data_IF_480983357443
#
_entry.id   IF_480983357443
#
_cell.length_a   1.000
_cell.length_b   1.000
_cell.length_c   1.000
_cell.angle_alpha   90.00
_cell.angle_beta   90.00
_cell.angle_gamma   90.00
#
_symmetry.space_group_name_H-M   'P 1'
#
loop_
_entity.id
_entity.type
_entity.pdbx_description
1 polymer ?
#
# COMPACT_ATOMS: atom_id res chain seq x y z
N UNK A 1 28.15 -4.49 -12.42
CA UNK A 1 26.83 -5.00 -11.06
C UNK A 1 27.78 -4.32 -9.91
N UNK A 2 27.57 -3.15 -9.44
CA UNK A 2 28.06 -3.09 -8.01
C UNK A 2 27.43 -3.71 -7.09
N UNK A 3 28.20 -5.06 -6.67
CA UNK A 3 27.66 -6.06 -5.79
C UNK A 3 27.97 -5.33 -4.29
N UNK A 4 27.07 -5.12 -3.95
CA UNK A 4 26.74 -5.02 -1.64
C UNK A 4 27.54 -6.27 -1.45
N UNK A 5 28.51 -6.00 -0.85
CA UNK A 5 29.29 -7.00 -0.14
C UNK A 5 28.03 -7.83 0.97
N UNK A 6 27.98 -9.02 1.02
CA UNK A 6 26.79 -9.27 1.88
C UNK A 6 26.39 -9.69 3.01
N UNK A 7 27.48 -9.25 3.40
CA UNK A 7 27.03 -8.66 5.35
C UNK A 7 26.24 -6.96 5.22
N UNK A 8 26.67 -6.09 4.58
CA UNK A 8 26.38 -5.00 4.01
C UNK A 8 25.06 -4.95 3.40
N UNK A 9 25.01 -6.16 2.23
CA UNK A 9 23.06 -6.50 1.89
C UNK A 9 22.54 -6.93 3.00
N UNK A 10 22.59 -7.94 4.18
CA UNK A 10 22.02 -8.31 4.75
C UNK A 10 21.51 -7.73 5.66
N UNK A 11 22.28 -6.40 6.20
CA UNK A 11 22.47 -5.12 6.95
C UNK A 11 21.17 -4.27 6.52
N UNK A 12 21.46 -3.78 4.87
CA UNK A 12 20.22 -3.16 4.54
C UNK A 12 19.05 -3.86 4.32
N UNK A 13 19.04 -5.35 3.85
CA UNK A 13 17.45 -5.54 3.92
C UNK A 13 16.83 -5.81 4.70
N UNK A 14 17.44 -6.35 6.19
CA UNK A 14 16.69 -6.03 7.35
C UNK A 14 16.65 -5.25 7.91
N UNK A 15 17.01 -3.86 7.72
CA UNK A 15 16.75 -2.80 7.99
C UNK A 15 15.30 -2.51 7.12
N UNK A 16 15.15 -2.71 5.78
CA UNK A 16 13.89 -2.59 5.01
C UNK A 16 12.56 -3.35 5.56
N UNK A 17 12.83 -4.49 5.94
CA UNK A 17 12.10 -5.47 6.61
C UNK A 17 11.73 -4.85 7.95
N UNK A 18 12.46 -3.90 8.42
CA UNK A 18 12.33 -3.57 9.87
C UNK A 18 11.65 -2.25 9.21
N UNK A 19 11.53 -1.39 8.41
CA UNK A 19 10.67 -0.25 8.09
C UNK A 19 9.33 -1.23 7.44
N UNK A 20 8.85 -2.10 6.85
CA UNK A 20 7.58 -2.60 6.67
C UNK A 20 7.11 -3.30 8.15
N UNK A 21 8.13 -3.42 9.18
CA UNK A 21 7.34 -4.29 10.08
C UNK A 21 7.03 -2.79 11.19
N UNK A 22 7.39 -1.50 10.99
CA UNK A 22 6.92 -0.38 11.26
C UNK A 22 5.64 0.08 10.61
N UNK A 23 5.39 0.01 9.53
CA UNK A 23 4.32 0.35 8.90
C UNK A 23 2.77 -0.65 9.13
N UNK A 24 3.47 -1.81 9.29
CA UNK A 24 2.13 -2.82 10.05
C UNK A 24 2.41 -2.54 11.49
N UNK A 25 2.97 -1.89 12.18
CA UNK A 25 2.75 -1.82 13.43
C UNK A 25 2.13 -0.48 13.68
N UNK A 26 2.10 0.72 12.48
CA UNK A 26 1.23 1.61 12.66
C UNK A 26 -0.32 0.95 12.64
N UNK A 27 -0.46 0.61 11.42
CA UNK A 27 -1.84 0.18 11.06
C UNK A 27 -2.23 -0.71 12.16
N UNK A 28 -1.79 -1.62 12.65
CA UNK A 28 -2.69 -2.23 13.90
C UNK A 28 -2.54 -1.40 15.17
N UNK A 29 -2.07 -0.18 15.05
CA UNK A 29 -2.13 0.64 16.51
C UNK A 29 -3.54 1.64 16.00
N UNK A 30 -3.60 2.51 15.00
CA UNK A 30 -4.16 2.97 14.54
C UNK A 30 -5.63 2.41 14.00
N UNK A 31 -5.90 1.47 13.56
CA UNK A 31 -7.48 0.50 12.89
C UNK A 31 -7.88 0.88 14.08
N UNK A 32 -9.49 1.07 13.60
CA UNK A 32 -10.54 0.43 14.71
C UNK A 32 -11.49 -0.04 14.40
N UNK A 33 -11.60 -1.04 13.32
CA UNK A 33 -11.95 -2.11 12.64
C UNK A 33 -11.67 -3.70 13.90
N UNK A 34 -13.01 -4.50 14.12
CA UNK A 34 -11.88 -5.32 14.21
C UNK A 34 -11.16 -6.73 13.25
N UNK A 35 -11.51 -6.62 12.31
CA UNK A 35 -10.82 -6.85 11.28
C UNK A 35 -9.31 -6.65 10.84
N UNK A 36 -9.30 -5.35 11.12
CA UNK A 36 -7.58 -5.35 11.06
C UNK A 36 -7.42 -4.64 12.38
N UNK A 37 -7.54 -4.35 13.77
CA UNK A 37 -7.15 -4.13 14.66
C UNK A 37 -7.00 -5.65 15.29
N UNK A 38 -7.53 -6.67 15.37
CA UNK A 38 -7.85 -7.99 15.73
C UNK A 38 -7.64 -9.01 15.21
N UNK A 39 -7.99 -9.15 14.09
CA UNK A 39 -7.78 -10.17 13.20
C UNK A 39 -6.71 -10.51 11.98
N UNK A 40 -6.02 -9.22 11.80
CA UNK A 40 -5.00 -8.43 11.38
C UNK A 40 -4.74 -8.99 9.56
N UNK A 41 -6.49 -8.58 9.08
CA UNK A 41 -5.96 -8.70 7.68
C UNK A 41 -5.92 -7.40 6.97
N UNK A 42 -4.74 -7.66 6.65
CA UNK A 42 -3.64 -6.17 6.34
C UNK A 42 -2.10 -6.55 5.78
N UNK A 43 -1.81 -6.39 5.34
CA UNK A 43 -0.20 -6.54 4.93
C UNK A 43 0.47 -5.21 4.16
N UNK A 44 1.58 -4.70 4.79
CA UNK A 44 2.43 -3.67 4.26
C UNK A 44 3.67 -4.17 3.55
N UNK A 45 3.81 -3.12 2.83
CA UNK A 45 5.49 -3.21 1.81
C UNK A 45 5.65 -2.43 1.53
N UNK A 46 7.61 -2.21 1.07
CA UNK A 46 7.79 -1.32 0.28
C UNK A 46 8.61 -1.71 -0.93
N UNK A 47 8.05 -1.24 -1.92
CA UNK A 47 8.24 -1.66 -3.50
C UNK A 47 9.65 -0.43 -3.77
N UNK A 48 10.28 -0.90 -4.96
CA UNK A 48 11.01 -0.09 -5.51
C UNK A 48 10.27 0.56 -6.90
N UNK A 49 11.11 1.38 -7.52
CA UNK A 49 10.49 2.31 -8.86
C UNK A 49 9.86 1.74 -10.01
N UNK A 50 9.74 0.25 -9.97
CA UNK A 50 9.22 -0.95 -10.52
C UNK A 50 8.05 -1.50 -10.43
N UNK A 51 7.84 -1.29 -9.47
CA UNK A 51 6.63 -1.73 -8.54
C UNK A 51 7.07 -3.12 -7.93
N UNK A 52 8.29 -3.56 -8.01
CA UNK A 52 8.81 -4.92 -7.63
C UNK A 52 8.87 -4.80 -5.96
N UNK A 53 8.58 -6.14 -4.86
CA UNK A 53 8.62 -6.04 -3.77
C UNK A 53 9.56 -6.19 -3.43
N UNK A 54 10.36 -5.34 -2.08
CA UNK A 54 11.63 -5.46 -1.64
C UNK A 54 11.60 -5.94 -0.76
N UNK A 55 10.80 -5.42 0.16
CA UNK A 55 10.48 -6.25 1.69
C UNK A 55 9.14 -6.08 2.17
N UNK A 56 8.61 -6.92 2.78
CA UNK A 56 7.04 -6.71 3.34
C UNK A 56 7.49 -7.23 5.01
N UNK A 57 6.23 -6.81 5.42
CA UNK A 57 6.05 -7.02 7.01
C UNK A 57 5.77 -8.53 6.78
N UNK A 58 6.80 -9.24 7.90
CA UNK A 58 6.72 -10.69 8.10
C UNK A 58 5.19 -11.46 8.61
N UNK A 59 4.60 -10.77 9.31
CA UNK A 59 2.86 -10.61 9.72
C UNK A 59 1.91 -10.37 8.92
N UNK A 60 2.23 -9.75 7.71
CA UNK A 60 1.37 -9.97 6.41
C UNK A 60 0.58 -10.98 5.95
N UNK A 61 -0.52 -11.23 5.87
CA UNK A 61 -1.42 -12.40 5.03
C UNK A 61 -0.47 -12.14 3.50
N UNK A 62 -0.29 -13.18 3.04
CA UNK A 62 0.38 -14.06 2.17
C UNK A 62 -0.04 -13.39 0.87
N UNK A 63 -1.54 -13.54 0.93
CA UNK A 63 -2.18 -13.20 -0.29
C UNK A 63 -1.82 -11.27 -0.87
N UNK A 64 -1.33 -10.91 0.78
CA UNK A 64 -1.43 -9.18 0.23
C UNK A 64 0.06 -9.42 -0.44
N UNK A 65 0.90 -9.71 0.17
CA UNK A 65 2.57 -9.38 -0.51
C UNK A 65 2.33 -10.13 -2.03
N UNK A 66 1.85 -10.78 -1.99
CA UNK A 66 1.96 -11.27 -3.90
C UNK A 66 0.89 -10.14 -4.51
N UNK A 67 -0.16 -9.41 -3.95
CA UNK A 67 -0.90 -8.71 -4.98
C UNK A 67 -0.37 -7.52 -4.92
N UNK A 68 -0.06 -6.91 -4.11
CA UNK A 68 0.61 -5.26 -4.12
C UNK A 68 1.67 -4.89 -4.84
N UNK A 69 2.56 -6.03 -5.69
CA UNK A 69 3.45 -5.55 -7.05
C UNK A 69 2.56 -5.54 -8.09
N UNK A 70 1.57 -6.52 -8.11
CA UNK A 70 0.13 -6.23 -9.18
C UNK A 70 -0.49 -5.00 -9.47
N UNK A 71 -1.28 -4.24 -8.00
CA UNK A 71 -1.70 -3.47 -7.87
C UNK A 71 -0.74 -1.99 -8.69
N UNK A 72 0.47 -2.19 -8.00
CA UNK A 72 1.55 -0.52 -8.08
C UNK A 72 1.81 -1.05 -9.67
N UNK A 73 2.51 -2.06 -10.40
CA UNK A 73 2.61 -2.11 -11.70
C UNK A 73 1.39 -1.89 -12.24
N UNK A 74 0.03 -2.33 -12.08
CA UNK A 74 -0.94 -1.51 -12.55
C UNK A 74 -1.33 -0.04 -12.49
N UNK A 75 -1.18 0.52 -11.54
CA UNK A 75 -0.93 2.21 -11.13
C UNK A 75 0.53 2.66 -12.30
N UNK A 76 1.47 1.89 -12.32
CA UNK A 76 2.51 2.34 -13.40
C UNK A 76 2.14 1.93 -15.21
N UNK A 77 1.44 1.55 -14.81
CA UNK A 77 0.22 1.18 -16.64
C UNK A 77 -0.53 2.25 -16.90
N UNK A 78 -1.19 2.66 -15.74
CA UNK A 78 -2.21 3.58 -15.68
C UNK A 78 -1.56 5.27 -15.79
N UNK A 79 -0.94 5.57 -14.88
CA UNK A 79 -0.06 6.50 -14.40
C UNK A 79 1.46 6.77 -14.88
N UNK A 80 2.17 6.86 -15.77
CA UNK A 80 3.33 6.97 -16.14
C UNK A 80 4.36 7.34 -15.09
N UNK A 81 5.50 7.42 -14.91
CA UNK A 81 6.45 7.81 -13.95
C UNK A 81 6.76 9.11 -13.72
N UNK A 82 6.41 9.98 -15.08
CA UNK A 82 6.69 11.34 -15.31
C UNK A 82 5.78 12.03 -14.59
N UNK A 83 4.43 11.45 -14.49
CA UNK A 83 2.92 12.40 -14.21
C UNK A 83 2.88 12.00 -12.84
N UNK A 84 3.48 11.10 -11.70
CA UNK A 84 3.73 10.66 -10.34
C UNK A 84 4.43 11.72 -9.40
N UNK A 85 4.00 12.18 -8.99
CA UNK A 85 4.55 13.59 -8.10
C UNK A 85 3.91 13.20 -6.46
N UNK A 86 5.11 13.91 -5.98
CA UNK A 86 4.91 13.34 -3.98
C UNK A 86 3.86 14.25 -4.18
N UNK A 87 3.08 13.79 -3.04
CA UNK A 87 1.79 14.12 -2.51
C UNK A 87 0.50 13.03 -3.02
N UNK A 88 1.40 12.86 -4.02
CA UNK A 88 -0.16 11.56 -4.78
C UNK A 88 -0.45 10.70 -3.80
N UNK A 89 -1.55 9.43 -4.07
CA UNK A 89 -2.18 8.45 -3.04
C UNK A 89 -2.69 7.24 -4.10
N UNK A 90 -2.39 6.86 -4.46
CA UNK A 90 -3.32 5.40 -5.46
C UNK A 90 -4.46 4.82 -4.83
N UNK A 91 -5.10 4.42 -5.06
CA UNK A 91 -5.79 3.48 -4.73
C UNK A 91 -6.72 2.69 -5.51
N UNK A 92 -7.35 1.35 -5.18
CA UNK A 92 -7.84 0.38 -5.68
C UNK A 92 -8.28 -0.78 -4.86
N UNK A 93 -9.58 -1.20 -5.14
CA UNK A 93 -10.30 -2.40 -4.43
C UNK A 93 -10.65 -3.63 -5.90
N UNK A 94 -10.16 -3.11 -6.92
CA UNK A 94 -9.82 -4.46 -7.98
C UNK A 94 -9.94 -5.49 -7.56
N UNK A 95 -10.69 -6.65 -7.19
CA UNK A 95 -10.49 -7.84 -6.70
C UNK A 95 -9.91 -8.54 -7.78
N UNK A 96 -9.26 -8.25 -9.22
CA UNK A 96 -8.58 -9.06 -10.12
C UNK A 96 -7.01 -8.19 -9.79
N UNK A 97 -6.99 -7.12 -9.54
CA UNK A 97 -5.67 -6.81 -8.55
C UNK A 97 -5.11 -7.08 -7.04
N UNK A 98 -6.07 -7.09 -6.74
CA UNK A 98 -5.89 -7.01 -4.96
C UNK A 98 -6.13 -8.17 -4.68
N UNK A 99 -7.08 -8.74 -3.33
CA UNK A 99 -6.74 -10.19 -2.74
C UNK A 99 -8.03 -10.83 -3.14
N UNK A 100 -8.65 -10.66 -4.14
CA UNK A 100 -10.05 -11.57 -4.88
C UNK A 100 -11.02 -11.04 -4.26
N UNK A 101 -11.48 -9.96 -3.47
CA UNK A 101 -12.76 -9.50 -3.08
C UNK A 101 -12.84 -7.80 -3.04
N UNK A 102 -14.07 -7.26 -2.88
CA UNK A 102 -13.94 -5.82 -2.78
C UNK A 102 -13.68 -5.23 -1.28
N UNK A 103 -13.44 -6.17 -0.28
CA UNK A 103 -13.47 -5.39 1.31
C UNK A 103 -11.91 -5.22 0.93
N UNK A 104 -11.10 -5.83 0.09
CA UNK A 104 -9.21 -5.54 -0.16
C UNK A 104 -9.39 -3.98 -0.77
N UNK A 105 -9.07 -3.28 0.16
CA UNK A 105 -8.84 -1.83 0.04
C UNK A 105 -7.09 -1.87 -0.27
N UNK A 106 -6.36 -1.89 -1.51
CA UNK A 106 -5.26 -1.51 -2.04
C UNK A 106 -4.40 0.33 -1.88
N UNK A 107 -3.59 0.71 -1.29
CA UNK A 107 -3.38 1.81 -1.07
C UNK A 107 -2.25 1.85 -1.38
N UNK A 108 -1.51 3.23 -2.12
CA UNK A 108 -0.24 3.41 -3.24
C UNK A 108 0.40 4.81 -2.33
N UNK A 109 1.42 4.87 -2.35
CA UNK A 109 2.16 6.10 -2.20
C UNK A 109 3.32 6.38 -2.73
N UNK A 110 3.78 7.09 -3.24
CA UNK A 110 5.19 7.14 -4.21
C UNK A 110 6.26 7.79 -3.06
N UNK A 111 7.29 7.13 -3.16
CA UNK A 111 8.58 8.12 -2.57
C UNK A 111 9.43 8.44 -3.37
N UNK A 112 9.73 9.92 -2.98
CA UNK A 112 10.60 10.77 -3.39
C UNK A 112 11.79 11.16 -2.40
N UNK A 113 12.76 10.77 -2.85
CA UNK A 113 13.80 11.32 -2.54
C UNK A 113 14.89 12.47 -3.10
N UNK A 114 15.60 13.61 -2.81
CA UNK A 114 16.28 14.31 -3.17
C UNK A 114 15.38 14.86 -4.80
N UNK A 115 14.08 15.09 -4.67
CA UNK A 115 13.19 15.41 -6.04
C UNK A 115 13.17 14.48 -7.18
N UNK A 116 13.50 13.18 -7.23
CA UNK A 116 13.67 11.89 -7.51
C UNK A 116 12.70 11.06 -7.13
N UNK A 117 11.72 10.24 -7.83
CA UNK A 117 10.70 9.44 -7.61
C UNK A 117 12.06 7.75 -7.52
N UNK A 118 11.76 7.09 -6.49
CA UNK A 118 12.62 6.10 -5.76
C UNK A 118 11.90 4.89 -5.59
N UNK A 119 10.57 5.03 -5.47
CA UNK A 119 9.60 3.75 -5.17
C UNK A 119 8.25 4.09 -4.26
N UNK A 120 7.76 2.89 -3.58
CA UNK A 120 6.77 3.16 -3.03
C UNK A 120 6.67 2.43 -1.75
N UNK A 121 5.73 3.06 -0.81
CA UNK A 121 5.12 2.46 0.09
C UNK A 121 3.77 2.20 0.18
N UNK A 122 3.26 0.87 -0.08
CA UNK A 122 1.77 0.04 -0.65
C UNK A 122 1.22 -0.62 1.03
N UNK A 123 0.16 -0.68 0.91
CA UNK A 123 -0.55 -1.71 1.93
C UNK A 123 -1.72 -2.34 1.51
N UNK A 124 -2.41 -3.28 1.68
CA UNK A 124 -3.73 -3.84 1.67
C UNK A 124 -4.45 -4.34 2.97
N UNK A 125 -5.45 -3.89 3.05
CA UNK A 125 -6.34 -3.69 4.21
C UNK A 125 -7.88 -4.23 3.97
N UNK A 126 -8.30 -5.63 4.49
CA UNK A 126 -10.04 -6.24 4.52
C UNK A 126 -10.59 -4.97 4.89
N UNK A 127 -11.25 -3.85 4.75
CA UNK A 127 -12.66 -2.94 5.37
C UNK A 127 -13.74 -3.70 5.91
N UNK A 128 -14.30 -3.04 7.42
CA UNK A 128 -14.86 -3.50 7.71
C UNK A 128 -16.19 -3.66 7.13
N UNK A 129 -16.26 -2.78 5.68
CA UNK A 129 -17.72 -2.58 5.14
C UNK A 129 -17.48 -1.86 4.10
N UNK A 130 -18.08 -2.44 2.59
CA UNK A 130 -17.74 -2.59 1.55
C UNK A 130 -19.34 -1.65 0.30
N UNK A 131 -20.31 -1.79 1.47
CA UNK A 131 -21.32 -1.58 1.18
C UNK A 131 -22.20 -2.82 0.62
N UNK A 132 -23.18 -3.35 -0.52
CA UNK A 132 -23.34 -4.54 -1.21
C UNK A 132 -24.36 -4.78 0.01
N UNK A 133 -25.03 -6.39 -0.49
CA UNK A 133 -25.20 -7.36 0.07
C UNK A 133 -25.06 -7.74 1.78
N UNK A 134 -25.95 -7.52 2.45
CA UNK A 134 -25.72 -8.02 4.17
C UNK A 134 -25.54 -9.46 4.16
N UNK A 135 -25.85 -10.34 3.15
CA UNK A 135 -25.67 -11.87 2.63
C UNK A 135 -25.08 -12.07 1.81
N UNK A 136 -23.34 -11.91 1.89
CA UNK A 136 -22.05 -12.44 1.39
C UNK A 136 -22.07 -13.63 0.76
N UNK A 137 -23.07 -14.62 1.49
CA UNK A 137 -23.41 -16.44 1.28
C UNK A 137 -24.06 -16.19 -0.30
N UNK A 138 -24.27 -15.15 -0.38
CA UNK A 138 -26.07 -15.15 -1.70
C UNK A 138 -25.64 -14.52 -2.57
N UNK A 139 -24.51 -13.48 -2.59
CA UNK A 139 -23.75 -12.61 -4.11
C UNK A 139 -23.67 -13.53 -4.86
N UNK A 140 -24.39 -13.30 -6.04
CA UNK A 140 -24.11 -13.81 -7.03
C UNK A 140 -23.00 -13.38 -8.16
N UNK A 141 -22.81 -12.12 -7.98
CA UNK A 141 -21.68 -11.46 -8.77
C UNK A 141 -20.76 -10.62 -8.13
N UNK A 142 -19.69 -10.11 -8.20
CA UNK A 142 -18.82 -8.96 -7.75
C UNK A 142 -20.13 -7.51 -7.71
N UNK A 143 -20.63 -7.73 -8.25
CA UNK A 143 -21.62 -6.30 -8.52
C UNK A 143 -22.65 -6.13 -7.30
N UNK A 144 -22.97 -6.88 -6.34
CA UNK A 144 -23.37 -7.73 -5.43
C UNK A 144 -22.77 -7.31 -4.20
N UNK A 145 -21.31 -7.42 -4.20
CA UNK A 145 -20.32 -7.28 -3.19
C UNK A 145 -20.16 -5.69 -2.53
N UNK A 146 -20.71 -4.84 -3.24
CA UNK A 146 -20.46 -3.70 -2.85
C UNK A 146 -19.67 -2.41 -3.70
N UNK A 147 -19.27 -1.69 -3.40
CA UNK A 147 -18.63 -0.41 -4.40
C UNK A 147 -17.22 -0.89 -4.65
N UNK A 148 -16.95 -0.61 -6.41
CA UNK A 148 -16.16 -0.58 -6.79
C UNK A 148 -15.24 0.11 -7.08
N UNK A 149 -14.37 0.48 -6.88
CA UNK A 149 -13.33 1.62 -6.98
C UNK A 149 -12.13 1.06 -8.42
N UNK A 150 -12.15 1.78 -9.34
CA UNK A 150 -11.14 1.34 -10.21
C UNK A 150 -9.76 2.27 -9.96
N UNK A 151 -8.93 1.90 -10.66
CA UNK A 151 -7.23 2.56 -9.85
C UNK A 151 -7.84 4.37 -9.88
N UNK A 152 -7.78 4.81 -9.18
CA UNK A 152 -7.66 6.24 -8.67
C UNK A 152 -7.07 6.95 -7.38
N UNK A 153 -6.75 8.24 -7.68
CA UNK A 153 -5.74 8.98 -6.93
C UNK A 153 -7.05 9.00 -5.94
N UNK A 154 -6.65 9.01 -4.27
CA UNK A 154 -7.23 9.13 -3.07
C UNK A 154 -6.31 10.72 -2.77
N UNK A 155 -5.07 11.22 -3.02
CA UNK A 155 -4.72 12.21 -2.93
C UNK A 155 -4.37 12.70 -3.93
N UNK A 156 -4.27 13.69 -4.52
CA UNK A 156 -3.75 14.42 -6.01
C UNK A 156 -3.17 15.64 -5.39
N UNK A 157 -1.60 15.40 -5.55
CA UNK A 157 -1.02 16.68 -5.05
C UNK A 157 -1.39 17.16 -3.27
N UNK A 158 -1.26 15.68 -2.62
CA UNK A 158 -1.51 16.64 -1.66
C UNK A 158 -3.64 17.00 -0.97
N UNK A 159 -3.61 17.09 -2.03
CA UNK A 159 -5.66 17.66 -2.02
C UNK A 159 -6.41 16.06 -1.56
N UNK A 160 -6.96 16.05 -1.03
CA UNK A 160 -8.15 14.96 -0.52
C UNK A 160 -8.82 14.96 -2.16
N UNK A 161 -9.28 13.83 -2.84
CA UNK A 161 -9.84 13.67 -3.52
C UNK A 161 -11.34 13.12 -2.94
N UNK A 162 -12.17 14.47 -2.72
CA UNK A 162 -13.25 14.15 -1.87
C UNK A 162 -14.36 13.78 -2.59
N UNK A 163 -14.56 13.52 -3.68
CA UNK A 163 -15.14 12.29 -4.30
C UNK A 163 -15.36 11.41 -3.99
N UNK A 164 -13.72 10.36 -3.91
CA UNK A 164 -13.42 8.85 -3.64
C UNK A 164 -13.69 8.82 -2.20
N UNK A 165 -13.79 9.86 -1.27
CA UNK A 165 -14.07 9.65 0.22
C UNK A 165 -15.81 9.91 0.34
N UNK A 166 -16.05 10.93 -0.41
CA UNK A 166 -17.74 10.66 -0.59
C UNK A 166 -18.24 9.91 -0.83
N UNK A 167 -18.14 8.97 -1.72
CA UNK A 167 -17.98 7.67 -2.17
C UNK A 167 -18.10 6.27 -1.00
N UNK A 168 -17.07 6.66 -0.19
CA UNK A 168 -17.31 5.58 1.07
C UNK A 168 -17.93 6.14 2.20
N UNK A 169 -18.36 7.77 2.47
CA UNK A 169 -18.92 8.14 3.47
C UNK A 169 -20.73 7.84 2.54
N UNK A 170 -20.78 7.70 1.59
CA UNK A 170 -22.88 7.46 1.02
C UNK A 170 -23.13 5.96 0.88
N UNK A 171 -21.85 5.17 0.79
CA UNK A 171 -22.27 3.77 0.15
C UNK A 171 -22.01 2.70 1.17
N UNK A 172 -21.33 2.96 2.09
CA UNK A 172 -20.57 2.40 3.44
C UNK A 172 -21.50 1.85 4.80
N UNK A 173 -22.11 1.33 5.24
CA UNK A 173 -23.28 1.25 6.78
C UNK A 173 -22.01 2.02 8.04
N UNK A 174 -21.11 1.87 7.92
CA UNK A 174 -19.88 2.46 9.06
C UNK A 174 -18.71 3.34 8.41
N UNK A 175 -19.06 4.48 7.81
CA UNK A 175 -18.10 5.42 7.16
C UNK A 175 -17.57 5.85 7.78
N UNK A 176 -17.49 5.89 9.32
CA UNK A 176 -16.14 6.56 9.99
C UNK A 176 -15.40 5.95 10.31
N UNK A 177 -15.65 3.96 10.74
CA UNK A 177 -14.67 3.37 10.75
C UNK A 177 -13.91 3.00 10.03
N UNK A 178 -14.71 2.60 8.49
CA UNK A 178 -14.12 2.76 7.26
C UNK A 178 -13.02 3.72 6.49
N UNK A 179 -13.08 4.99 7.43
CA UNK A 179 -12.17 5.79 7.11
C UNK A 179 -11.61 6.39 8.10
N UNK A 180 -11.68 5.73 8.76
CA UNK A 180 -10.70 5.64 9.84
C UNK A 180 -9.55 4.50 9.57
N UNK A 181 -9.74 3.75 9.71
CA UNK A 181 -9.10 2.13 8.77
C UNK A 181 -8.30 2.55 7.70
N UNK A 182 -8.74 3.42 6.79
CA UNK A 182 -8.06 4.05 5.46
C UNK A 182 -7.34 5.29 5.92
N UNK A 183 -7.31 6.33 6.46
CA UNK A 183 -6.60 6.85 7.64
C UNK A 183 -5.21 6.17 8.20
N UNK A 184 -5.67 4.50 8.74
CA UNK A 184 -4.39 4.39 9.47
C UNK A 184 -3.62 3.74 8.29
N UNK A 185 -4.37 3.15 7.05
CA UNK A 185 -3.53 2.39 5.95
C UNK A 185 -2.27 3.80 5.50
N UNK A 186 -2.85 4.97 5.43
CA UNK A 186 -2.44 6.35 5.17
C UNK A 186 -1.07 6.52 5.52
N UNK A 187 -1.45 6.78 7.18
CA UNK A 187 -0.27 6.83 8.39
C UNK A 187 0.60 5.93 8.34
N UNK A 188 0.31 4.82 7.80
CA UNK A 188 1.25 3.12 7.66
C UNK A 188 2.23 3.70 6.32
N UNK A 189 1.34 4.04 5.85
CA UNK A 189 2.37 4.72 4.12
C UNK A 189 3.62 5.65 4.32
N UNK A 190 2.86 6.50 5.12
CA UNK A 190 3.93 8.48 5.47
C UNK A 190 4.85 7.51 6.30
N UNK A 191 4.54 6.69 7.40
CA UNK A 191 5.96 6.28 8.15
C UNK A 191 6.89 5.37 7.07
N UNK A 192 6.28 4.41 6.09
CA UNK A 192 7.50 3.42 4.91
C UNK A 192 7.91 4.86 4.40
N UNK A 193 7.47 5.86 4.04
CA UNK A 193 8.03 7.05 2.93
C UNK A 193 9.03 7.54 4.01
N UNK A 194 8.86 8.28 4.57
CA UNK A 194 9.50 8.70 5.84
C UNK A 194 11.02 7.76 6.69
N UNK A 195 11.09 6.41 6.46
CA UNK A 195 11.99 5.81 6.65
C UNK A 195 12.87 5.45 5.50
N UNK A 196 11.89 5.04 4.56
CA UNK A 196 12.66 4.61 3.30
C UNK A 196 14.07 6.03 2.75
N UNK A 197 13.71 6.98 3.09
CA UNK A 197 14.12 8.32 2.95
C UNK A 197 14.99 8.64 3.89
N UNK A 198 14.71 8.20 5.36
CA UNK A 198 16.13 8.00 6.42
C UNK A 198 17.41 6.81 6.27
N UNK A 199 16.53 6.00 5.36
CA UNK A 199 17.35 4.91 4.85
C UNK A 199 18.12 5.49 4.19
N UNK A 200 17.93 6.42 2.88
CA UNK A 200 18.25 6.23 1.76
C UNK A 200 19.54 7.40 2.28
N UNK A 201 19.23 8.29 3.10
CA UNK A 201 20.30 9.04 3.47
C UNK A 201 21.17 8.45 4.67
N UNK A 202 20.97 7.60 5.10
CA UNK A 202 21.57 7.02 6.24
C UNK A 202 23.34 5.94 5.37
N UNK A 203 22.41 5.61 4.66
CA UNK A 203 23.75 5.02 3.89
C UNK A 203 24.06 5.86 2.10
N UNK A 204 23.98 6.88 1.91
CA UNK A 204 24.23 7.46 1.31
C UNK A 204 23.56 6.95 -0.57
N UNK A 205 22.74 6.79 -1.15
CA UNK A 205 22.19 5.86 -1.56
C UNK A 205 21.43 7.03 -2.49
N UNK A 206 21.33 6.79 -3.42
CA UNK A 206 20.21 7.64 -4.89
C UNK A 206 19.35 7.16 -5.19
N UNK A 207 19.20 5.94 -4.76
CA UNK A 207 17.87 5.10 -4.96
C UNK A 207 17.76 3.93 -4.75
N UNK A 208 16.53 3.16 -5.09
CA UNK A 208 16.09 1.60 -4.31
C UNK A 208 16.86 0.88 -5.69
N UNK A 209 17.59 1.00 -6.79
CA UNK A 209 17.68 -0.16 -8.01
C UNK A 209 18.57 -0.88 -7.59
N UNK A 210 19.92 -0.33 -7.18
CA UNK A 210 20.41 -1.57 -7.05
C UNK A 210 20.47 -2.27 -6.08
N UNK A 211 20.00 -2.00 -5.01
CA UNK A 211 19.90 -2.58 -3.42
C UNK A 211 18.61 -3.52 -4.43
N UNK A 212 17.38 -2.89 -4.69
CA UNK A 212 16.38 -4.18 -5.19
C UNK A 212 17.06 -5.21 -6.31
N UNK A 213 17.56 -4.88 -7.23
CA UNK A 213 18.49 -6.18 -7.85
C UNK A 213 19.07 -7.15 -7.46
N UNK A 214 19.47 -6.59 -6.74
CA UNK A 214 20.52 -7.63 -5.60
C UNK A 214 20.03 -8.67 -4.55
N UNK A 215 18.71 -7.85 -4.27
CA UNK A 215 17.89 -8.82 -3.47
C UNK A 215 17.30 -9.32 -4.17
N UNK A 216 16.48 -9.19 -5.14
CA UNK A 216 15.41 -10.38 -6.01
C UNK A 216 16.44 -11.13 -7.34
N UNK A 217 17.96 -10.75 -7.38
CA UNK A 217 18.85 -11.78 -8.29
C UNK A 217 19.02 -13.42 -7.29
#
# INVERSE_FOLDING_TARGET
MNHFDPVSLEIMWSRMLSIAEEMWTTVLRTAVSTIIASANDFGCEILDARGRSIAHAYRSMPVFNMTMPNVTKAILGKYPMAEIMPGDVFMTNDPWLCAGHLPDIGIVTPIFYQGRFVGFAGNIANTSDIGGSLDQKRVRDSYEEGIFFPLCKLYDDYKPNELVFDMFRWNVRAPEMVLTDIEAQLAANEVGVRRVVDFLDEYGLEDLTTLSDTILD
#
